data_IF_637523379739
#
_entry.id   IF_637523379739
#
_cell.length_a   1.000
_cell.length_b   1.000
_cell.length_c   1.000
_cell.angle_alpha   90.00
_cell.angle_beta   90.00
_cell.angle_gamma   90.00
#
_symmetry.space_group_name_H-M   'P 1'
#
loop_
_entity.id
_entity.type
_entity.pdbx_description
1 polymer ?
#
# COMPACT_ATOMS: atom_id res chain seq x y z
N UNK A 1 -22.87 15.39 -58.71
CA UNK A 1 -24.29 15.35 -58.40
C UNK A 1 -24.64 13.78 -58.30
N UNK A 2 -25.01 13.45 -59.85
CA UNK A 2 -25.43 11.97 -60.61
C UNK A 2 -24.59 10.76 -59.78
N UNK A 3 -22.93 10.48 -59.50
CA UNK A 3 -22.45 9.40 -59.26
C UNK A 3 -22.96 9.03 -57.51
N UNK A 4 -23.11 10.22 -57.42
CA UNK A 4 -23.69 10.05 -55.67
C UNK A 4 -24.80 9.06 -55.79
N UNK A 5 -25.65 9.49 -56.65
CA UNK A 5 -27.04 9.12 -56.84
C UNK A 5 -27.22 7.71 -57.71
N UNK A 6 -26.07 7.15 -58.61
CA UNK A 6 -25.90 6.13 -59.17
C UNK A 6 -25.34 5.02 -58.24
N UNK A 7 -24.26 5.77 -56.96
CA UNK A 7 -23.71 4.75 -56.07
C UNK A 7 -24.75 4.50 -55.04
N UNK A 8 -26.07 5.42 -54.51
CA UNK A 8 -26.93 4.89 -54.23
C UNK A 8 -27.39 4.10 -54.34
N UNK A 9 -28.48 4.30 -55.91
CA UNK A 9 -28.93 2.64 -56.74
C UNK A 9 -28.42 1.43 -56.43
N UNK A 10 -27.04 1.17 -56.82
CA UNK A 10 -26.68 0.67 -56.77
C UNK A 10 -26.46 -0.52 -55.09
N UNK A 11 -26.42 0.44 -53.80
CA UNK A 11 -25.98 -0.08 -53.04
C UNK A 11 -27.91 -0.80 -52.88
N UNK A 12 -28.92 0.03 -53.44
CA UNK A 12 -30.57 -0.27 -53.11
C UNK A 12 -30.76 -1.01 -53.93
N UNK A 13 -30.00 -1.89 -55.02
CA UNK A 13 -30.24 -2.97 -56.22
C UNK A 13 -29.88 -4.15 -55.97
N UNK A 14 -28.97 -4.22 -55.01
CA UNK A 14 -28.64 -5.40 -54.20
C UNK A 14 -28.45 -5.36 -52.39
N UNK A 15 -29.48 -4.74 -51.83
CA UNK A 15 -29.96 -5.00 -50.69
C UNK A 15 -28.98 -5.60 -49.37
N UNK A 16 -29.32 -7.17 -49.56
CA UNK A 16 -28.49 -8.18 -48.97
C UNK A 16 -27.16 -8.31 -48.67
N UNK A 17 -26.47 -8.21 -50.21
CA UNK A 17 -25.16 -8.33 -50.30
C UNK A 17 -24.58 -6.55 -49.40
N UNK A 18 -24.85 -5.47 -49.68
CA UNK A 18 -24.74 -4.52 -48.99
C UNK A 18 -24.62 -4.35 -48.00
N UNK A 19 -25.74 -5.13 -46.80
CA UNK A 19 -25.88 -5.30 -45.88
C UNK A 19 -24.99 -6.36 -45.12
N UNK A 20 -24.80 -7.61 -45.63
CA UNK A 20 -23.98 -8.73 -45.45
C UNK A 20 -22.57 -8.01 -44.84
N UNK A 21 -22.13 -6.99 -46.35
CA UNK A 21 -20.65 -7.28 -46.02
C UNK A 21 -20.19 -5.68 -45.24
N UNK A 22 -21.31 -4.52 -45.06
CA UNK A 22 -21.63 -3.61 -43.92
C UNK A 22 -21.15 -4.13 -42.55
N UNK A 23 -22.07 -5.73 -42.28
CA UNK A 23 -21.84 -6.02 -41.13
C UNK A 23 -20.49 -6.59 -40.93
N UNK A 24 -20.07 -7.35 -41.63
CA UNK A 24 -18.65 -7.47 -41.85
C UNK A 24 -17.71 -7.02 -41.37
N UNK A 25 -17.61 -5.35 -41.81
CA UNK A 25 -16.90 -4.65 -41.18
C UNK A 25 -17.31 -4.21 -40.27
N UNK A 26 -18.39 -4.29 -39.58
CA UNK A 26 -18.44 -3.38 -38.21
C UNK A 26 -18.29 -4.20 -37.58
N UNK A 27 -18.54 -5.54 -37.59
CA UNK A 27 -18.11 -6.72 -36.76
C UNK A 27 -16.29 -6.61 -36.71
N UNK A 28 -15.73 -6.80 -37.75
CA UNK A 28 -14.35 -6.72 -37.99
C UNK A 28 -13.77 -5.70 -36.91
N UNK A 29 -14.37 -4.26 -37.38
CA UNK A 29 -14.23 -3.28 -36.31
C UNK A 29 -14.17 -3.16 -34.88
N UNK A 30 -15.65 -3.42 -34.89
CA UNK A 30 -15.69 -3.56 -33.61
C UNK A 30 -14.70 -4.63 -32.75
N UNK A 31 -14.69 -5.66 -33.12
CA UNK A 31 -13.92 -6.68 -32.29
C UNK A 31 -12.37 -6.43 -32.37
N UNK A 32 -11.82 -5.76 -33.17
CA UNK A 32 -10.57 -5.15 -32.88
C UNK A 32 -10.90 -4.13 -31.75
N UNK A 33 -11.68 -2.93 -31.62
CA UNK A 33 -11.40 -2.00 -30.50
C UNK A 33 -11.43 -2.63 -29.76
N UNK A 34 -12.83 -3.85 -29.45
CA UNK A 34 -12.96 -4.35 -28.07
C UNK A 34 -11.35 -4.88 -27.44
N UNK A 35 -10.95 -5.81 -28.53
CA UNK A 35 -9.73 -6.23 -28.03
C UNK A 35 -8.81 -5.29 -27.56
N UNK A 36 -8.57 -4.28 -28.31
CA UNK A 36 -7.67 -3.22 -27.94
C UNK A 36 -7.74 -2.63 -26.67
N UNK A 37 -9.15 -2.47 -26.66
CA UNK A 37 -9.53 -1.69 -25.63
C UNK A 37 -9.19 -2.43 -24.21
N UNK A 38 -9.80 -3.82 -23.94
CA UNK A 38 -9.44 -5.05 -23.02
C UNK A 38 -7.68 -5.38 -22.64
N UNK A 39 -7.16 -5.17 -24.03
CA UNK A 39 -5.73 -5.28 -23.22
C UNK A 39 -5.31 -3.97 -22.37
N UNK A 40 -5.41 -2.61 -23.34
CA UNK A 40 -5.30 -1.24 -22.92
C UNK A 40 -5.00 -1.79 -21.14
N UNK A 41 -6.84 -1.69 -21.04
CA UNK A 41 -7.18 -1.34 -19.57
C UNK A 41 -7.17 -2.85 -18.45
N UNK A 42 -6.06 -4.18 -18.93
CA UNK A 42 -5.77 -4.55 -18.31
C UNK A 42 -4.00 -3.98 -17.89
N UNK A 43 -4.08 -4.04 -18.74
CA UNK A 43 -2.62 -3.36 -18.53
C UNK A 43 -2.08 -2.42 -17.64
N UNK A 44 -2.91 -1.23 -17.82
CA UNK A 44 -3.20 -0.39 -16.85
C UNK A 44 -3.35 -1.07 -15.41
N UNK A 45 -4.75 -1.60 -15.48
CA UNK A 45 -4.85 -2.47 -14.06
C UNK A 45 -3.62 -2.78 -13.54
N UNK A 46 -2.93 -3.70 -14.25
CA UNK A 46 -1.55 -4.03 -13.69
C UNK A 46 -0.61 -3.48 -13.24
N UNK A 47 -0.78 -2.36 -14.26
CA UNK A 47 0.08 -1.60 -13.52
C UNK A 47 -0.02 -0.48 -12.27
N UNK A 48 -1.66 -0.51 -12.33
CA UNK A 48 -1.64 0.41 -11.39
C UNK A 48 -1.64 -0.76 -9.76
N UNK A 49 -1.94 -1.80 -10.04
CA UNK A 49 -1.26 -2.89 -8.98
C UNK A 49 -0.39 -3.07 -8.66
N UNK A 50 0.61 -2.96 -9.33
CA UNK A 50 2.51 -3.24 -9.28
C UNK A 50 2.94 -2.05 -8.93
N UNK A 51 1.92 -0.42 -8.90
CA UNK A 51 2.67 0.53 -7.97
C UNK A 51 1.90 0.48 -6.83
N UNK A 52 0.23 0.27 -7.19
CA UNK A 52 -0.60 0.55 -5.74
C UNK A 52 -0.38 -0.80 -4.85
N UNK A 53 0.90 -1.96 -5.11
CA UNK A 53 1.31 -2.67 -3.99
C UNK A 53 2.39 -2.86 -3.51
N UNK A 54 3.17 -1.97 -3.65
CA UNK A 54 4.49 -1.39 -3.03
C UNK A 54 5.33 -2.11 -3.54
N UNK A 55 5.17 -3.25 -4.75
CA UNK A 55 6.34 -3.72 -5.57
C UNK A 55 6.76 -3.00 -6.02
N UNK A 56 7.10 -1.80 -6.25
CA UNK A 56 8.22 -0.79 -6.60
C UNK A 56 8.86 0.08 -5.42
N UNK A 57 9.08 -0.82 -3.95
CA UNK A 57 9.73 -0.30 -3.08
C UNK A 57 10.74 -1.17 -3.00
N UNK A 58 11.98 -0.16 -2.66
CA UNK A 58 13.14 -1.21 -2.72
C UNK A 58 13.22 -1.11 -0.98
N UNK A 59 13.39 -1.96 -0.09
CA UNK A 59 13.57 -1.90 1.33
C UNK A 59 15.21 -2.43 1.50
N UNK A 60 15.40 -1.27 2.59
CA UNK A 60 16.66 -1.34 2.61
C UNK A 60 17.27 -1.66 4.22
N UNK A 61 17.02 -2.89 4.80
CA UNK A 61 16.86 -3.16 6.00
C UNK A 61 18.16 -3.82 6.67
N UNK A 62 18.56 -4.11 8.37
CA UNK A 62 19.68 -4.51 8.74
C UNK A 62 19.76 -5.52 8.65
N UNK A 63 20.65 -6.54 7.68
CA UNK A 63 20.98 -8.03 8.17
C UNK A 63 22.17 -8.17 8.70
N UNK A 64 22.39 -9.31 9.88
CA UNK A 64 23.37 -10.19 10.04
C UNK A 64 23.14 -11.72 9.72
N UNK A 65 24.86 -12.05 9.35
CA UNK A 65 24.85 -13.61 8.86
C UNK A 65 23.80 -13.96 8.16
N UNK A 66 23.17 -13.53 6.90
CA UNK A 66 22.17 -13.85 5.65
C UNK A 66 20.84 -13.71 6.54
N UNK A 67 20.69 -13.20 7.72
CA UNK A 67 19.23 -12.92 7.86
C UNK A 67 18.86 -11.06 8.68
N UNK A 68 17.40 -10.84 8.13
CA UNK A 68 16.93 -9.41 8.60
C UNK A 68 17.31 -9.98 10.42
N UNK A 69 18.34 -8.65 10.54
CA UNK A 69 18.16 -8.59 11.97
C UNK A 69 17.26 -7.92 12.61
N UNK A 70 16.36 -8.58 13.73
CA UNK A 70 15.22 -8.50 14.26
C UNK A 70 14.88 -7.55 15.40
N UNK A 71 14.90 -7.08 15.69
CA UNK A 71 15.31 -5.77 17.01
C UNK A 71 13.80 -5.98 18.06
N UNK A 72 13.00 -7.14 17.64
CA UNK A 72 12.38 -7.39 18.33
C UNK A 72 12.90 -8.52 19.48
N UNK A 73 13.73 -9.19 19.08
CA UNK A 73 14.52 -10.43 20.53
C UNK A 73 15.51 -10.10 20.34
N UNK A 74 16.50 -9.38 19.79
CA UNK A 74 17.53 -8.67 19.34
C UNK A 74 17.86 -7.79 20.07
N UNK A 75 19.46 -7.45 20.92
CA UNK A 75 19.77 -5.86 21.81
C UNK A 75 19.60 -4.84 20.39
N UNK A 76 20.00 -3.73 21.01
CA UNK A 76 20.47 -2.60 20.11
C UNK A 76 21.82 -3.33 19.12
N UNK A 77 22.08 -3.26 18.04
CA UNK A 77 23.65 -3.89 17.69
C UNK A 77 24.19 -2.78 17.44
N UNK A 78 25.53 -2.90 17.96
CA UNK A 78 26.51 -2.54 18.40
C UNK A 78 27.47 -1.84 17.09
N UNK A 79 27.98 -0.57 17.07
CA UNK A 79 28.34 -0.11 15.49
C UNK A 79 27.39 0.45 14.81
N UNK A 80 26.37 0.30 14.90
CA UNK A 80 25.27 0.70 13.69
C UNK A 80 24.87 1.92 14.54
N UNK A 81 24.88 3.11 13.49
CA UNK A 81 24.18 4.28 13.99
C UNK A 81 22.86 4.47 13.46
N UNK A 82 21.91 5.72 14.00
CA UNK A 82 20.50 6.06 13.16
C UNK A 82 21.31 6.78 12.20
N UNK A 83 20.11 6.92 10.94
CA UNK A 83 20.29 7.53 9.95
C UNK A 83 20.12 8.92 10.19
N UNK A 84 21.53 9.20 9.06
CA UNK A 84 20.90 11.39 9.19
C UNK A 84 20.09 12.04 8.23
N UNK A 85 19.58 12.92 8.54
CA UNK A 85 18.83 13.24 7.26
C UNK A 85 19.19 14.11 6.15
N UNK A 86 20.39 14.11 6.48
CA UNK A 86 21.46 14.19 5.39
C UNK A 86 21.80 13.16 4.17
N UNK A 87 21.43 11.84 4.68
CA UNK A 87 21.28 10.83 3.74
C UNK A 87 19.66 10.91 3.48
N UNK A 88 18.84 11.38 3.71
CA UNK A 88 17.24 10.94 3.25
C UNK A 88 17.89 12.36 1.95
N UNK A 89 18.42 13.56 1.80
CA UNK A 89 18.63 14.14 0.70
C UNK A 89 19.36 13.86 -0.48
N UNK A 90 20.27 13.06 0.12
CA UNK A 90 21.13 12.28 -0.82
C UNK A 90 20.40 11.52 -1.91
N UNK A 91 19.81 10.67 -0.59
CA UNK A 91 18.66 9.49 -1.20
C UNK A 91 17.67 10.18 -2.64
N UNK A 92 17.18 10.77 -1.94
CA UNK A 92 15.98 11.45 -2.69
C UNK A 92 16.36 12.51 -3.90
N UNK A 93 18.18 13.07 -4.05
CA UNK A 93 18.49 13.10 -5.14
C UNK A 93 19.05 11.85 -6.18
N UNK A 94 19.14 10.58 -5.75
CA UNK A 94 19.43 9.60 -6.55
C UNK A 94 18.26 8.90 -6.96
N UNK A 95 17.16 8.94 -6.05
CA UNK A 95 16.30 8.26 -6.82
C UNK A 95 15.10 9.22 -7.91
N UNK A 96 15.52 9.99 -7.88
CA UNK A 96 14.85 11.41 -9.26
C UNK A 96 13.72 11.90 -8.34
N UNK A 97 12.17 11.13 -8.89
CA UNK A 97 11.23 11.93 -8.30
C UNK A 97 10.73 11.12 -7.32
N UNK A 98 11.09 10.15 -6.94
CA UNK A 98 10.70 9.04 -6.06
C UNK A 98 10.80 9.55 -4.54
N UNK A 99 10.38 9.49 -3.74
CA UNK A 99 10.47 9.88 -2.33
C UNK A 99 10.96 8.72 -1.46
N UNK A 100 11.41 9.01 -0.67
CA UNK A 100 12.38 7.95 0.53
C UNK A 100 11.94 8.11 1.83
N UNK A 101 11.21 7.25 2.83
CA UNK A 101 10.73 7.02 3.91
C UNK A 101 11.71 6.37 4.70
N UNK A 102 12.29 7.24 6.29
CA UNK A 102 12.70 6.15 7.15
C UNK A 102 12.04 5.79 7.74
N UNK A 103 11.86 4.57 8.71
CA UNK A 103 10.71 4.08 9.23
C UNK A 103 12.17 2.77 10.34
N UNK A 104 11.21 2.97 11.61
CA UNK A 104 11.86 1.87 12.42
C UNK A 104 10.38 0.63 12.83
N UNK A 105 10.49 -0.78 12.81
CA UNK A 105 9.76 -2.17 12.60
C UNK A 105 10.01 -2.52 13.79
N UNK A 106 9.42 -3.64 14.48
CA UNK A 106 8.58 -4.51 15.12
C UNK A 106 7.87 -5.66 14.89
N UNK A 107 8.32 -6.81 14.33
CA UNK A 107 7.62 -7.78 14.15
C UNK A 107 7.32 -8.60 15.31
N UNK A 108 5.77 -9.28 15.08
CA UNK A 108 5.23 -9.88 16.15
C UNK A 108 4.90 -8.89 17.63
N UNK A 109 4.63 -7.95 17.56
CA UNK A 109 4.48 -7.03 18.43
C UNK A 109 3.33 -7.50 19.28
N UNK A 110 3.34 -8.53 20.20
CA UNK A 110 2.51 -9.10 22.02
C UNK A 110 2.55 -7.55 23.08
N UNK A 111 2.94 -6.92 22.60
CA UNK A 111 2.87 -5.47 23.33
C UNK A 111 1.96 -4.39 23.27
N UNK A 112 0.76 -4.49 22.05
CA UNK A 112 -0.06 -3.66 21.75
C UNK A 112 -1.63 -4.18 22.33
N UNK A 113 -1.86 -3.14 22.79
CA UNK A 113 -3.25 -3.63 23.37
C UNK A 113 -4.44 -2.97 23.45
N UNK A 114 -5.97 -3.19 24.25
CA UNK A 114 -6.74 -2.37 24.13
C UNK A 114 -7.74 -3.00 24.93
N UNK A 115 -7.77 -2.66 26.43
CA UNK A 115 -8.32 -3.34 27.53
C UNK A 115 -7.81 -4.75 27.47
N UNK A 116 -8.75 -5.43 27.22
CA UNK A 116 -8.44 -7.39 27.24
C UNK A 116 -7.93 -7.48 26.33
N UNK A 117 -8.24 -6.42 25.42
CA UNK A 117 -7.87 -7.57 23.93
C UNK A 117 -5.99 -7.46 23.49
N UNK A 118 -6.04 -8.40 23.11
CA UNK A 118 -4.07 -8.16 22.39
C UNK A 118 -3.88 -7.78 20.92
N UNK A 119 -3.15 -7.71 20.14
CA UNK A 119 -2.60 -7.64 18.71
C UNK A 119 -1.22 -8.02 18.86
N UNK A 120 -1.43 -8.79 17.80
CA UNK A 120 0.02 -10.02 18.06
C UNK A 120 0.15 -9.26 16.10
N UNK A 121 1.28 -7.91 15.86
CA UNK A 121 1.25 -8.28 14.29
C UNK A 121 2.83 -6.89 14.28
N UNK A 122 2.95 -6.15 13.63
CA UNK A 122 3.42 -5.59 13.03
C UNK A 122 3.85 -4.33 13.82
N UNK A 123 4.44 -3.83 14.54
CA UNK A 123 4.09 -2.24 15.08
C UNK A 123 5.44 -1.29 13.98
N UNK A 124 5.18 0.22 13.59
CA UNK A 124 6.23 0.43 12.60
C UNK A 124 6.31 2.50 12.87
N UNK A 125 7.51 2.79 13.50
CA UNK A 125 7.67 4.23 13.68
C UNK A 125 8.11 4.72 12.44
N UNK A 126 6.68 5.62 11.81
CA UNK A 126 6.87 6.09 10.56
C UNK A 126 7.28 7.57 10.10
N UNK A 127 7.69 8.02 9.23
CA UNK A 127 7.80 9.47 8.94
C UNK A 127 6.42 9.86 8.29
N UNK A 128 6.63 10.89 7.44
CA UNK A 128 5.75 11.48 6.87
C UNK A 128 5.27 11.10 5.18
N UNK A 129 6.60 10.41 4.72
CA UNK A 129 6.74 9.93 3.43
C UNK A 129 6.04 8.55 3.44
N UNK A 130 6.10 7.51 4.35
CA UNK A 130 5.92 6.31 4.32
C UNK A 130 4.73 5.83 3.91
N UNK A 131 3.75 6.47 3.99
CA UNK A 131 2.37 5.92 3.50
C UNK A 131 2.16 6.09 1.79
N UNK A 132 2.86 6.87 1.64
CA UNK A 132 3.06 7.40 -0.04
C UNK A 132 3.98 5.96 -0.98
N UNK A 133 5.20 5.74 0.24
CA UNK A 133 6.41 4.97 -0.14
C UNK A 133 5.77 3.85 -0.36
N UNK A 134 4.95 3.49 1.20
CA UNK A 134 4.23 1.70 1.29
C UNK A 134 3.17 1.39 0.36
N UNK A 135 2.28 2.74 -0.09
CA UNK A 135 1.49 2.51 -0.89
C UNK A 135 -0.34 1.72 0.30
N UNK A 136 0.20 2.74 1.44
CA UNK A 136 -1.02 2.91 2.41
C UNK A 136 -1.64 4.05 2.42
N UNK A 137 -3.50 3.58 2.18
CA UNK A 137 -3.89 5.11 2.02
C UNK A 137 -5.01 5.03 3.93
N UNK A 138 -5.26 6.19 4.05
CA UNK A 138 -5.96 6.13 5.21
C UNK A 138 -7.46 6.44 4.68
N UNK A 139 -8.30 5.13 5.25
CA UNK A 139 -9.66 4.84 4.59
C UNK A 139 -10.53 5.66 5.65
N UNK A 140 -9.98 5.87 7.05
CA UNK A 140 -11.15 6.35 7.90
C UNK A 140 -10.37 7.31 8.47
N UNK A 141 -10.84 8.49 8.73
CA UNK A 141 -9.75 9.07 10.29
C UNK A 141 -9.19 9.96 9.40
N UNK A 142 -7.79 10.57 9.81
CA UNK A 142 -6.77 11.04 9.04
C UNK A 142 -5.75 10.35 9.23
N UNK A 143 -4.67 10.57 8.20
CA UNK A 143 -3.53 10.51 8.45
C UNK A 143 -2.43 11.09 9.32
N UNK A 144 -1.03 11.31 9.55
CA UNK A 144 -0.27 11.73 10.57
C UNK A 144 0.12 13.36 9.93
N UNK A 145 -0.32 14.43 10.71
CA UNK A 145 0.31 16.07 10.15
C UNK A 145 1.59 16.32 10.74
N UNK A 146 2.09 17.43 10.57
CA UNK A 146 3.05 17.93 11.06
C UNK A 146 3.26 18.32 12.18
N UNK A 147 2.18 18.85 12.96
CA UNK A 147 2.51 18.58 14.59
C UNK A 147 2.34 17.53 15.21
N UNK A 148 1.46 16.45 14.72
CA UNK A 148 2.04 14.86 16.07
C UNK A 148 3.27 14.92 15.64
N UNK A 149 3.82 15.03 14.59
CA UNK A 149 5.77 14.76 14.30
C UNK A 149 6.01 16.00 15.63
N UNK A 150 5.75 17.55 15.25
CA UNK A 150 6.58 18.44 16.14
C UNK A 150 6.26 18.46 17.44
N UNK A 151 5.28 18.24 17.90
CA UNK A 151 4.31 17.98 19.47
C UNK A 151 4.33 16.71 20.20
N UNK A 152 5.24 15.72 19.80
CA UNK A 152 5.45 14.28 20.13
C UNK A 152 3.96 13.70 20.54
N UNK A 153 3.06 14.08 19.81
CA UNK A 153 1.26 13.58 20.02
C UNK A 153 1.38 12.49 20.33
N UNK A 154 1.08 11.41 21.27
CA UNK A 154 0.90 9.79 21.21
C UNK A 154 -0.18 9.67 20.66
N UNK A 155 -0.72 9.57 19.02
CA UNK A 155 -1.29 9.30 18.41
C UNK A 155 -0.98 7.78 17.41
N UNK A 156 -1.48 7.44 17.18
CA UNK A 156 -1.56 6.11 16.46
C UNK A 156 -2.93 5.77 14.95
N UNK A 157 -2.14 5.20 14.16
CA UNK A 157 -2.80 4.75 13.06
C UNK A 157 -2.77 3.43 12.85
N UNK A 158 -3.73 2.43 12.84
CA UNK A 158 -4.39 1.40 12.93
C UNK A 158 -4.27 0.78 11.33
N UNK A 159 -3.95 -0.49 10.78
CA UNK A 159 -4.97 -1.22 9.90
C UNK A 159 -6.08 -1.76 10.29
N UNK A 160 -6.73 -2.59 9.12
CA UNK A 160 -8.11 -3.06 9.32
C UNK A 160 -7.92 -4.91 10.62
N UNK A 161 -6.92 -5.18 10.44
CA UNK A 161 -6.70 -6.36 10.63
C UNK A 161 -6.14 -5.82 12.52
N UNK A 162 -5.48 -4.36 12.83
CA UNK A 162 -5.50 -4.38 13.83
C UNK A 162 -6.49 -3.93 14.42
N UNK A 163 -7.40 -3.25 14.11
CA UNK A 163 -8.59 -2.53 14.20
C UNK A 163 -9.14 -3.60 14.57
N UNK A 164 -9.89 -4.74 14.04
CA UNK A 164 -10.48 -5.93 14.10
C UNK A 164 -10.21 -6.60 15.34
N UNK A 165 -8.82 -6.83 15.49
CA UNK A 165 -8.04 -7.55 16.65
C UNK A 165 -8.69 -7.18 18.25
N UNK A 166 -8.25 -5.34 18.18
CA UNK A 166 -8.23 -4.45 19.42
C UNK A 166 -9.59 -3.75 19.68
N UNK A 167 -10.42 -3.68 18.93
CA UNK A 167 -12.00 -3.07 18.71
C UNK A 167 -12.71 -3.88 18.91
N UNK A 168 -12.87 -5.18 17.59
CA UNK A 168 -13.70 -5.53 17.17
C UNK A 168 -14.51 -5.09 16.33
N UNK A 169 -15.71 -4.87 16.21
CA UNK A 169 -16.81 -4.20 14.75
C UNK A 169 -17.07 -2.70 15.62
N UNK A 170 -16.64 -2.47 16.49
CA UNK A 170 -16.96 -0.67 17.05
C UNK A 170 -15.30 -0.01 16.13
N UNK A 171 -15.66 0.92 16.02
CA UNK A 171 -15.09 2.38 15.52
C UNK A 171 -13.90 2.81 15.64
N UNK A 172 -12.64 2.05 15.89
CA UNK A 172 -11.71 2.39 17.04
C UNK A 172 -11.24 3.99 16.85
N UNK A 173 -11.54 4.79 16.01
CA UNK A 173 -11.44 6.38 15.98
C UNK A 173 -11.69 7.26 17.21
N UNK A 174 -10.65 8.08 18.13
CA UNK A 174 -10.26 8.61 19.33
C UNK A 174 -10.57 7.28 20.47
N UNK A 175 -10.28 5.97 20.18
CA UNK A 175 -10.51 5.04 21.05
C UNK A 175 -8.39 5.14 21.73
N UNK A 176 -8.37 4.85 22.57
CA UNK A 176 -6.90 4.50 23.03
C UNK A 176 -6.24 2.96 23.25
N UNK A 177 -5.15 2.89 22.51
CA UNK A 177 -4.67 1.14 22.91
C UNK A 177 -3.33 1.91 23.51
N UNK A 178 -2.88 0.53 24.07
CA UNK A 178 -1.68 0.64 24.72
C UNK A 178 -0.33 -0.25 23.74
N UNK A 179 0.82 0.26 23.84
CA UNK A 179 2.26 -0.03 23.03
C UNK A 179 3.08 0.31 24.35
N UNK A 180 3.60 -0.96 25.22
CA UNK A 180 4.75 -1.05 25.95
C UNK A 180 3.41 -0.13 27.59
N UNK A 181 2.14 -0.52 27.72
CA UNK A 181 1.82 0.53 28.90
C UNK A 181 1.61 1.73 28.43
N UNK A 182 2.19 2.82 27.52
CA UNK A 182 2.13 4.03 26.78
C UNK A 182 0.60 3.86 26.21
N UNK A 183 -0.41 5.00 26.32
CA UNK A 183 -0.97 4.94 26.04
C UNK A 183 -1.23 6.01 24.75
N UNK A 184 -1.86 5.28 23.52
CA UNK A 184 -2.12 6.03 22.18
C UNK A 184 -3.43 6.18 21.84
N UNK A 185 -3.78 7.43 21.57
CA UNK A 185 -4.80 7.66 20.58
C UNK A 185 -5.56 7.68 18.70
N UNK A 186 -5.80 6.89 18.82
CA UNK A 186 -6.60 5.98 17.64
C UNK A 186 -6.62 7.01 16.65
N UNK A 187 -5.59 7.80 15.22
CA UNK A 187 -6.48 8.91 14.40
C UNK A 187 -6.91 8.58 13.36
N UNK A 188 -6.51 7.30 12.32
CA UNK A 188 -6.66 7.07 11.50
C UNK A 188 -7.02 5.40 11.23
N UNK A 189 -7.37 4.65 10.15
CA UNK A 189 -7.69 3.23 10.13
C UNK A 189 -6.82 3.42 8.22
N UNK A 190 -5.98 2.46 8.46
CA UNK A 190 -5.13 2.60 6.88
C UNK A 190 -5.19 1.00 6.46
N UNK A 191 -5.01 1.28 5.11
CA UNK A 191 -5.00 -0.26 4.13
C UNK A 191 -4.34 -0.17 3.21
N UNK A 192 -3.51 -0.71 2.97
CA UNK A 192 -2.77 -1.28 2.08
C UNK A 192 -3.09 -0.98 0.32
N UNK A 193 -3.20 -0.03 -0.33
CA UNK A 193 -3.77 0.43 -1.48
C UNK A 193 -3.63 -1.08 -2.65
N UNK A 194 -3.93 -2.25 -2.08
CA UNK A 194 -3.75 -3.56 -2.90
C UNK A 194 -5.60 -3.55 -3.51
N UNK A 195 -5.50 -2.48 -5.13
CA UNK A 195 -6.24 -3.02 -5.93
C UNK A 195 -6.54 -4.16 -6.64
N UNK A 196 -6.00 -4.95 -6.24
CA UNK A 196 -5.89 -6.45 -6.55
C UNK A 196 -5.83 -7.62 -5.82
N UNK A 197 -7.14 -8.38 -5.51
CA UNK A 197 -7.51 -9.20 -4.82
C UNK A 197 -7.77 -10.01 -5.92
N UNK A 198 -6.47 -11.32 -6.12
CA UNK A 198 -6.76 -12.37 -6.78
C UNK A 198 -7.83 -13.18 -6.56
N UNK A 199 -9.05 -13.64 -7.51
CA UNK A 199 -9.79 -14.41 -7.14
C UNK A 199 -9.33 -15.80 -6.37
N UNK A 200 -9.59 -16.45 -5.21
CA UNK A 200 -8.85 -17.54 -4.32
C UNK A 200 -10.16 -18.79 -5.05
N UNK A 201 -9.53 -19.47 -5.79
CA UNK A 201 -10.49 -20.51 -6.79
C UNK A 201 -10.02 -21.64 -6.23
N UNK A 202 -8.94 -21.77 -5.32
CA UNK A 202 -7.75 -23.42 -5.48
C UNK A 202 -7.14 -22.95 -4.01
N UNK A 203 -6.99 -24.52 -3.29
CA UNK A 203 -6.26 -24.36 -2.22
C UNK A 203 -5.09 -24.18 -2.32
N UNK A 204 -3.93 -23.88 -3.95
CA UNK A 204 -2.95 -23.58 -3.80
C UNK A 204 -2.84 -22.38 -4.36
N UNK A 205 -4.22 -21.33 -4.66
CA UNK A 205 -4.08 -19.97 -4.78
C UNK A 205 -4.55 -19.31 -3.84
N UNK A 206 -5.19 -20.27 -2.76
CA UNK A 206 -5.07 -19.76 -0.81
C UNK A 206 -3.82 -19.63 -0.46
N UNK A 207 -2.71 -20.59 -0.75
CA UNK A 207 -1.33 -20.26 0.09
C UNK A 207 -0.54 -19.37 -0.75
N UNK A 208 -0.85 -19.24 -2.03
CA UNK A 208 -0.26 -18.56 -3.10
C UNK A 208 -0.08 -16.65 -2.54
N UNK A 209 -1.72 -16.21 -2.32
CA UNK A 209 -1.97 -15.68 -2.38
C UNK A 209 -3.21 -14.66 -1.05
N UNK A 210 -3.22 -15.85 0.08
CA UNK A 210 -3.86 -15.20 0.86
C UNK A 210 -2.85 -14.48 1.49
N UNK A 211 -3.49 -13.12 2.18
CA UNK A 211 -2.72 -12.03 2.83
C UNK A 211 -2.51 -12.75 3.95
N UNK A 212 -1.46 -13.33 4.18
CA UNK A 212 -0.73 -13.76 5.49
C UNK A 212 -0.14 -12.77 6.53
N UNK A 213 -0.26 -11.02 6.12
CA UNK A 213 0.34 -10.29 7.22
C UNK A 213 -0.41 -10.41 8.52
N UNK A 214 -0.02 -10.16 9.62
CA UNK A 214 -0.60 -10.46 10.91
C UNK A 214 -1.36 -8.76 11.61
N UNK A 215 -1.35 -7.99 10.45
CA UNK A 215 -1.55 -6.06 10.23
C UNK A 215 -0.88 -5.76 10.80
N UNK A 216 -0.36 -4.34 10.72
CA UNK A 216 0.46 -3.02 11.03
C UNK A 216 -0.14 -1.91 12.36
N UNK A 217 0.39 -1.56 12.95
CA UNK A 217 -0.09 -0.51 13.86
C UNK A 217 0.94 0.74 13.59
N UNK A 218 1.31 1.84 13.14
CA UNK A 218 1.68 2.72 12.88
C UNK A 218 1.75 4.26 13.96
N UNK A 219 3.00 4.46 14.08
CA UNK A 219 2.86 5.69 15.11
C UNK A 219 4.05 6.68 14.46
N UNK A 220 3.80 8.01 14.80
CA UNK A 220 4.84 8.77 14.32
C UNK A 220 6.33 8.51 15.04
N UNK A 221 7.11 8.49 13.98
CA UNK A 221 8.76 7.84 13.95
C UNK A 221 9.40 9.28 15.73
N UNK A 222 9.36 10.14 15.86
CA UNK A 222 9.54 11.02 16.83
C UNK A 222 8.85 10.48 18.06
N UNK A 223 7.92 9.51 18.23
CA UNK A 223 7.25 9.41 19.53
C UNK A 223 8.11 7.75 19.68
N UNK A 224 8.38 7.31 18.66
CA UNK A 224 9.12 5.89 18.76
C UNK A 224 10.08 5.45 20.14
N UNK A 225 10.81 6.55 20.29
CA UNK A 225 11.61 6.29 21.53
C UNK A 225 11.09 6.28 22.93
N UNK A 226 9.88 6.70 22.87
CA UNK A 226 9.00 6.68 24.30
C UNK A 226 8.90 5.51 24.49
N UNK A 227 8.94 4.64 23.64
CA UNK A 227 8.08 2.82 24.15
C UNK A 227 9.37 2.07 23.46
N UNK A 228 10.34 2.43 22.40
CA UNK A 228 11.82 1.65 21.94
C UNK A 228 12.71 2.24 22.43
N UNK A 229 13.86 2.16 21.64
CA UNK A 229 15.04 2.62 22.11
C UNK A 229 15.16 4.08 21.42
N UNK A 230 16.12 5.16 21.66
CA UNK A 230 16.27 6.44 21.49
C UNK A 230 17.26 6.03 19.99
N UNK A 231 18.52 5.84 20.03
CA UNK A 231 19.70 5.93 18.88
C UNK A 231 18.90 4.11 18.21
N UNK A 232 17.85 3.90 17.70
CA UNK A 232 17.68 2.44 17.02
C UNK A 232 18.25 2.86 15.46
N UNK A 233 18.53 2.10 14.75
CA UNK A 233 18.95 2.15 13.48
C UNK A 233 17.42 2.02 12.81
N UNK A 234 17.08 3.01 11.41
CA UNK A 234 16.16 2.58 11.07
C UNK A 234 16.19 1.76 9.61
N UNK A 235 14.82 1.66 9.11
CA UNK A 235 14.95 1.07 7.79
C UNK A 235 14.95 2.27 6.68
N UNK A 236 14.94 1.98 5.55
CA UNK A 236 15.01 2.89 4.67
C UNK A 236 14.49 1.89 3.34
N UNK A 237 12.89 3.09 2.77
CA UNK A 237 12.34 2.38 2.13
C UNK A 237 12.01 3.59 0.65
N UNK A 238 12.51 2.86 -0.37
CA UNK A 238 12.66 4.11 -1.36
C UNK A 238 11.50 3.28 -2.75
#
# INVERSE_FOLDING_TARGET
MENIRLAFQGIWGHKMRSFLTMLGIIIGIASIITIVSTIKGTNEQIKENLIGSGSNVVNVTLYQDDWEYDMTYSPLPSGVRCLEDSLRDTLNRLSGEEEVSFFNRRNWSDFVTAGNNRFSGETYGIDTAFFRVGGYEVTYGREFDQRDYDSFRKVVIVDRKAASALFGLELPIGKVLEIKGEPFTVVGVAELNSKFEPAISSYNDYYMYADTSSGAVFVPSTVWPLVFYFDEPQNVAV
#
